data_IF_139950377097
#
_entry.id   IF_139950377097
#
_cell.length_a   1.000
_cell.length_b   1.000
_cell.length_c   1.000
_cell.angle_alpha   90.00
_cell.angle_beta   90.00
_cell.angle_gamma   90.00
#
_symmetry.space_group_name_H-M   'P 1'
#
loop_
_entity.id
_entity.type
_entity.pdbx_description
1 polymer ?
#
# COMPACT_ATOMS: atom_id res chain seq x y z
N UNK A 1 -35.89 27.11 -5.21
CA UNK A 1 -35.22 25.77 -6.05
C UNK A 1 -35.87 26.35 -7.48
N UNK A 2 -34.77 26.52 -8.45
CA UNK A 2 -34.54 26.65 -9.97
C UNK A 2 -35.85 25.95 -10.22
N UNK A 3 -36.60 26.54 -11.14
CA UNK A 3 -37.47 25.88 -12.00
C UNK A 3 -36.56 25.86 -13.31
N UNK A 4 -36.92 24.88 -13.98
CA UNK A 4 -36.53 24.42 -15.62
C UNK A 4 -37.81 24.60 -16.17
N UNK A 5 -37.63 24.79 -17.35
CA UNK A 5 -38.46 25.11 -18.64
C UNK A 5 -38.41 23.80 -19.54
N UNK A 6 -38.93 22.83 -19.66
CA UNK A 6 -38.74 21.99 -20.66
C UNK A 6 -38.72 22.58 -22.23
N UNK A 7 -37.48 22.03 -22.62
CA UNK A 7 -37.42 23.18 -24.35
C UNK A 7 -38.90 22.37 -25.17
N UNK A 8 -38.89 22.80 -26.20
CA UNK A 8 -40.13 22.37 -27.28
C UNK A 8 -39.45 22.00 -28.35
N UNK A 9 -40.06 21.00 -29.04
CA UNK A 9 -39.09 20.32 -30.04
C UNK A 9 -38.34 21.68 -30.92
N UNK A 10 -39.59 22.31 -31.26
CA UNK A 10 -38.59 23.34 -32.40
C UNK A 10 -37.41 24.21 -31.86
N UNK A 11 -37.29 24.78 -30.41
CA UNK A 11 -36.12 25.13 -29.97
C UNK A 11 -35.45 24.14 -29.78
N UNK A 12 -35.35 23.17 -29.31
CA UNK A 12 -34.43 21.89 -29.81
C UNK A 12 -33.89 21.70 -30.86
N UNK A 13 -34.53 21.73 -32.35
CA UNK A 13 -33.98 21.45 -33.85
C UNK A 13 -33.27 22.85 -33.89
N UNK A 14 -34.08 23.85 -33.90
CA UNK A 14 -33.09 25.65 -33.67
C UNK A 14 -31.95 25.73 -32.85
N UNK A 15 -31.78 25.19 -31.86
CA UNK A 15 -30.31 24.87 -31.74
C UNK A 15 -29.34 24.07 -31.89
N UNK A 16 -30.27 22.80 -32.28
CA UNK A 16 -29.00 21.87 -32.94
C UNK A 16 -28.56 22.32 -34.33
N UNK A 17 -29.61 22.58 -35.25
CA UNK A 17 -29.13 23.86 -36.42
C UNK A 17 -27.86 24.50 -36.29
N UNK A 18 -28.22 25.37 -35.26
CA UNK A 18 -26.77 26.43 -34.57
C UNK A 18 -25.52 25.81 -34.43
N UNK A 19 -25.66 24.16 -33.40
CA UNK A 19 -24.49 23.50 -33.01
C UNK A 19 -23.52 23.65 -34.35
N UNK A 20 -23.58 23.19 -35.69
CA UNK A 20 -22.61 23.40 -36.60
C UNK A 20 -21.16 23.60 -36.69
N UNK A 21 -21.35 24.60 -35.96
CA UNK A 21 -20.22 25.44 -35.86
C UNK A 21 -19.51 25.19 -34.31
N UNK A 22 -18.59 24.76 -34.58
CA UNK A 22 -17.89 24.66 -33.15
C UNK A 22 -17.49 25.65 -32.01
N UNK A 23 -17.76 26.43 -32.41
CA UNK A 23 -17.54 27.89 -31.22
C UNK A 23 -19.21 27.83 -30.38
N UNK A 24 -20.12 27.46 -31.40
CA UNK A 24 -21.25 27.77 -30.61
C UNK A 24 -21.80 26.14 -29.96
N UNK A 25 -20.99 25.30 -30.56
CA UNK A 25 -21.00 23.92 -29.92
C UNK A 25 -20.51 24.08 -28.24
N UNK A 26 -19.43 24.49 -28.76
CA UNK A 26 -18.86 24.28 -27.19
C UNK A 26 -19.30 25.27 -26.08
N UNK A 27 -20.08 26.75 -26.93
CA UNK A 27 -20.54 27.96 -25.64
C UNK A 27 -21.82 26.96 -25.51
N UNK A 28 -22.93 26.63 -26.06
CA UNK A 28 -24.05 26.18 -25.92
C UNK A 28 -23.74 25.10 -24.60
N UNK A 29 -22.93 23.99 -24.70
CA UNK A 29 -22.59 23.10 -23.78
C UNK A 29 -22.41 23.61 -22.67
N UNK A 30 -21.09 24.36 -22.78
CA UNK A 30 -20.58 25.02 -21.24
C UNK A 30 -21.36 26.01 -20.95
N UNK A 31 -22.99 26.44 -21.06
CA UNK A 31 -23.71 27.36 -20.57
C UNK A 31 -24.65 26.08 -20.20
N UNK A 32 -24.69 25.35 -20.99
CA UNK A 32 -26.74 25.01 -20.75
C UNK A 32 -26.42 24.41 -19.27
N UNK A 33 -27.43 24.60 -18.48
CA UNK A 33 -27.15 24.33 -17.10
C UNK A 33 -28.70 23.90 -17.20
N UNK A 34 -29.60 23.52 -18.04
CA UNK A 34 -31.17 23.12 -17.65
C UNK A 34 -31.13 21.56 -17.78
N UNK A 35 -31.79 20.85 -16.67
CA UNK A 35 -31.35 19.23 -17.05
C UNK A 35 -32.65 19.05 -17.94
N UNK A 36 -33.86 20.09 -18.52
CA UNK A 36 -34.43 19.18 -19.08
C UNK A 36 -34.29 19.06 -20.84
N UNK A 37 -33.03 19.17 -21.19
CA UNK A 37 -32.12 19.14 -22.69
C UNK A 37 -32.10 18.10 -22.86
N UNK A 38 -31.46 17.17 -21.43
CA UNK A 38 -31.42 15.77 -21.45
C UNK A 38 -31.51 14.89 -22.48
N UNK A 39 -33.06 14.46 -22.10
CA UNK A 39 -33.53 13.80 -23.15
C UNK A 39 -33.22 14.16 -24.62
N UNK A 40 -33.96 15.38 -24.34
CA UNK A 40 -34.31 15.86 -26.41
C UNK A 40 -32.78 15.47 -26.88
N UNK A 41 -31.39 16.12 -26.51
CA UNK A 41 -30.15 15.92 -26.88
C UNK A 41 -29.94 14.24 -26.88
N UNK A 42 -30.39 14.03 -26.03
CA UNK A 42 -30.16 12.16 -26.57
C UNK A 42 -30.92 11.57 -27.61
N UNK A 43 -31.80 11.82 -27.38
CA UNK A 43 -32.94 11.61 -29.08
C UNK A 43 -31.89 11.52 -30.12
N UNK A 44 -31.93 13.09 -30.27
CA UNK A 44 -30.82 13.48 -31.04
C UNK A 44 -28.96 13.12 -31.25
N UNK A 45 -28.75 11.70 -30.56
CA UNK A 45 -27.66 11.31 -30.86
C UNK A 45 -26.28 11.74 -29.88
N UNK A 46 -26.37 13.06 -29.49
CA UNK A 46 -25.42 13.81 -29.14
C UNK A 46 -24.31 13.57 -27.08
N UNK A 47 -25.18 12.71 -27.30
CA UNK A 47 -24.72 11.45 -25.81
C UNK A 47 -23.80 9.86 -26.81
N UNK A 48 -23.87 9.86 -27.45
CA UNK A 48 -23.64 8.46 -28.26
C UNK A 48 -22.29 7.70 -28.89
N UNK A 49 -21.56 9.21 -29.42
CA UNK A 49 -20.39 8.94 -29.78
C UNK A 49 -19.37 9.60 -28.99
N UNK A 50 -18.62 9.76 -27.98
CA UNK A 50 -17.39 10.20 -27.43
C UNK A 50 -16.02 10.06 -28.36
N UNK A 51 -15.55 11.49 -28.59
CA UNK A 51 -14.26 11.62 -28.96
C UNK A 51 -12.97 10.07 -28.47
N UNK A 52 -12.44 9.56 -29.20
CA UNK A 52 -11.64 8.68 -28.93
C UNK A 52 -10.28 9.41 -28.95
N UNK A 53 -9.12 9.25 -28.38
CA UNK A 53 -7.56 9.93 -28.08
C UNK A 53 -7.12 10.11 -29.54
N UNK A 54 -6.36 11.54 -30.10
CA UNK A 54 -5.83 11.22 -30.98
C UNK A 54 -4.23 11.64 -30.99
N UNK A 55 -3.81 10.39 -31.71
CA UNK A 55 -2.40 9.78 -31.81
C UNK A 55 -1.73 10.92 -32.80
N UNK A 56 -0.89 11.80 -32.38
CA UNK A 56 0.37 12.71 -32.96
C UNK A 56 1.43 11.69 -33.68
N UNK A 57 1.07 11.05 -34.43
CA UNK A 57 2.53 9.98 -34.91
C UNK A 57 4.42 10.62 -35.45
N UNK A 58 4.08 11.94 -35.11
CA UNK A 58 4.99 13.34 -35.75
C UNK A 58 5.98 13.64 -34.62
N UNK A 59 5.09 13.30 -33.39
CA UNK A 59 5.30 14.29 -31.97
C UNK A 59 5.84 13.40 -31.12
N UNK A 60 5.35 11.93 -31.70
CA UNK A 60 5.21 10.98 -30.56
C UNK A 60 3.89 11.48 -29.14
N UNK A 61 3.23 12.00 -29.20
CA UNK A 61 2.21 12.41 -28.58
C UNK A 61 1.07 12.37 -28.54
N UNK A 62 -0.02 11.87 -27.40
CA UNK A 62 -1.42 11.23 -27.71
C UNK A 62 -2.07 13.12 -26.91
N UNK A 63 -3.57 13.29 -27.97
CA UNK A 63 -3.99 14.70 -27.45
C UNK A 63 -5.71 14.14 -26.82
N UNK A 64 -6.06 14.53 -25.91
CA UNK A 64 -7.46 13.77 -25.60
C UNK A 64 -8.49 15.26 -25.49
N UNK A 65 -8.96 15.20 -27.25
CA UNK A 65 -9.87 16.51 -27.36
C UNK A 65 -10.88 16.63 -26.42
N UNK A 66 -11.57 17.24 -25.98
CA UNK A 66 -12.08 18.06 -25.20
C UNK A 66 -13.81 17.35 -25.29
N UNK A 67 -14.37 17.14 -24.40
CA UNK A 67 -16.19 16.72 -24.99
C UNK A 67 -17.27 17.39 -24.23
N UNK A 68 -17.19 18.59 -24.76
CA UNK A 68 -18.15 19.96 -23.62
C UNK A 68 -19.64 19.13 -23.06
N UNK A 69 -20.04 17.97 -23.57
CA UNK A 69 -21.24 17.16 -23.67
C UNK A 69 -20.90 16.67 -22.04
N UNK A 70 -20.19 16.02 -21.94
CA UNK A 70 -19.35 15.09 -21.21
C UNK A 70 -19.36 16.13 -19.75
N UNK A 71 -18.87 17.27 -19.90
CA UNK A 71 -18.91 18.61 -18.77
C UNK A 71 -20.50 18.65 -18.14
N UNK A 72 -21.41 18.39 -19.35
CA UNK A 72 -22.65 18.83 -19.23
C UNK A 72 -23.27 17.86 -18.62
N UNK A 73 -23.20 16.53 -19.27
CA UNK A 73 -23.95 15.05 -18.02
C UNK A 73 -23.02 15.84 -16.68
N UNK A 74 -21.86 15.92 -16.27
CA UNK A 74 -21.54 16.17 -14.67
C UNK A 74 -22.28 16.71 -14.48
N UNK A 75 -21.97 18.12 -14.63
CA UNK A 75 -23.69 19.37 -13.91
C UNK A 75 -24.56 18.54 -13.95
N UNK A 76 -25.33 18.21 -14.89
CA UNK A 76 -26.91 17.41 -15.37
C UNK A 76 -26.97 16.45 -13.72
N UNK A 77 -25.62 15.80 -13.87
CA UNK A 77 -25.91 14.12 -12.83
C UNK A 77 -26.01 14.67 -11.46
N UNK A 78 -26.58 15.71 -10.62
CA UNK A 78 -26.97 16.32 -9.32
C UNK A 78 -28.47 16.56 -9.40
N UNK A 79 -29.00 16.67 -10.95
CA UNK A 79 -30.20 16.62 -11.16
C UNK A 79 -31.24 15.61 -11.28
N UNK A 80 -30.29 14.88 -12.38
CA UNK A 80 -31.26 13.75 -13.16
C UNK A 80 -30.79 12.37 -12.80
N UNK A 81 -29.64 11.92 -12.09
CA UNK A 81 -28.65 10.91 -11.87
C UNK A 81 -29.13 9.81 -12.36
N UNK A 82 -30.35 9.41 -12.72
CA UNK A 82 -30.45 7.87 -12.93
C UNK A 82 -30.37 7.96 -14.52
N UNK A 83 -31.18 9.67 -15.07
CA UNK A 83 -31.05 9.54 -16.47
C UNK A 83 -29.37 9.28 -17.50
N UNK A 84 -28.95 10.43 -16.80
CA UNK A 84 -27.38 10.74 -16.78
C UNK A 84 -26.64 9.18 -16.46
N UNK A 85 -26.54 8.62 -15.97
CA UNK A 85 -26.50 6.85 -15.32
C UNK A 85 -26.75 6.47 -16.67
N UNK A 86 -27.63 6.24 -17.14
CA UNK A 86 -28.65 5.30 -18.21
C UNK A 86 -27.59 5.86 -19.78
N UNK A 87 -27.72 7.35 -19.49
CA UNK A 87 -26.80 8.33 -21.16
C UNK A 87 -25.37 7.22 -21.39
N UNK A 88 -24.50 7.56 -19.84
CA UNK A 88 -23.13 6.35 -20.11
C UNK A 88 -22.99 4.80 -19.95
N UNK A 89 -24.25 4.86 -19.72
CA UNK A 89 -24.13 3.34 -19.56
C UNK A 89 -24.19 2.99 -21.42
N UNK A 90 -25.57 3.49 -21.92
CA UNK A 90 -25.59 3.51 -23.28
C UNK A 90 -24.86 4.13 -24.65
N UNK A 91 -23.69 4.97 -23.94
CA UNK A 91 -23.05 5.53 -25.08
C UNK A 91 -21.70 4.48 -25.42
N UNK A 92 -21.20 4.64 -26.38
CA UNK A 92 -19.96 3.75 -26.33
C UNK A 92 -18.93 4.02 -25.94
N UNK A 93 -17.68 2.84 -25.93
CA UNK A 93 -16.84 3.25 -25.17
C UNK A 93 -15.35 3.91 -25.70
N UNK A 94 -14.79 4.83 -24.72
CA UNK A 94 -13.73 5.79 -25.21
C UNK A 94 -12.55 5.41 -24.27
N UNK A 95 -11.08 5.69 -25.10
CA UNK A 95 -9.80 5.82 -24.28
C UNK A 95 -9.66 7.28 -23.77
N UNK A 96 -10.45 7.86 -24.31
CA UNK A 96 -10.51 9.35 -24.09
C UNK A 96 -10.45 9.68 -22.61
N UNK A 97 -9.09 9.89 -21.64
CA UNK A 97 -8.86 10.24 -20.55
C UNK A 97 -9.84 11.61 -20.07
N UNK A 98 -9.64 12.69 -20.49
CA UNK A 98 -10.29 13.92 -20.17
C UNK A 98 -11.94 13.32 -20.77
N UNK A 99 -12.52 13.10 -21.25
CA UNK A 99 -13.82 12.48 -21.43
C UNK A 99 -13.98 11.41 -20.09
N UNK A 100 -13.10 10.47 -19.66
CA UNK A 100 -13.36 9.47 -18.54
C UNK A 100 -13.74 10.45 -17.19
N UNK A 101 -12.84 11.17 -17.38
CA UNK A 101 -12.48 12.13 -15.89
C UNK A 101 -13.71 12.99 -15.71
N UNK A 102 -14.50 13.88 -16.92
CA UNK A 102 -15.89 14.34 -16.67
C UNK A 102 -16.78 13.54 -16.05
N UNK A 103 -16.78 12.34 -16.96
CA UNK A 103 -17.60 11.12 -16.66
C UNK A 103 -17.57 10.64 -15.28
N UNK A 104 -16.52 10.64 -14.68
CA UNK A 104 -16.01 10.34 -13.19
C UNK A 104 -16.70 11.53 -12.63
N UNK A 105 -16.43 12.63 -12.71
CA UNK A 105 -17.21 13.66 -11.58
C UNK A 105 -18.69 13.74 -11.53
N UNK A 106 -19.41 13.44 -12.90
CA UNK A 106 -20.80 12.83 -12.98
C UNK A 106 -20.89 12.16 -11.96
N UNK A 107 -20.24 10.85 -12.02
CA UNK A 107 -20.56 9.65 -11.30
C UNK A 107 -20.33 9.98 -9.78
N UNK A 108 -19.04 10.90 -9.11
CA UNK A 108 -19.22 11.21 -7.94
C UNK A 108 -19.99 12.03 -7.27
N UNK A 109 -21.08 12.81 -8.22
CA UNK A 109 -21.94 13.79 -7.60
C UNK A 109 -23.41 12.87 -7.19
N UNK A 110 -23.89 11.58 -8.17
CA UNK A 110 -24.60 10.86 -8.18
C UNK A 110 -24.67 10.31 -6.73
N UNK A 111 -26.09 9.60 -5.92
CA UNK A 111 -26.15 8.61 -4.92
C UNK A 111 -25.57 7.34 -5.40
N UNK A 112 -25.09 6.89 -4.40
CA UNK A 112 -23.77 5.81 -4.84
C UNK A 112 -24.29 4.62 -5.73
N UNK A 113 -26.03 4.33 -5.00
CA UNK A 113 -27.19 3.37 -5.61
C UNK A 113 -26.98 3.51 -7.15
N UNK A 114 -26.81 4.20 -7.64
CA UNK A 114 -27.07 5.01 -9.12
C UNK A 114 -26.21 4.77 -9.89
N UNK A 115 -24.91 5.60 -9.16
CA UNK A 115 -23.25 5.46 -9.57
C UNK A 115 -22.39 4.37 -9.73
N UNK A 116 -22.86 3.28 -8.91
CA UNK A 116 -22.04 1.93 -8.66
C UNK A 116 -22.68 1.05 -10.41
N UNK A 117 -23.76 1.42 -10.75
CA UNK A 117 -24.13 0.73 -11.64
C UNK A 117 -23.43 0.65 -13.27
N UNK A 118 -22.32 2.14 -12.90
CA UNK A 118 -21.60 2.15 -13.87
C UNK A 118 -20.38 1.30 -13.55
N UNK A 119 -20.07 0.50 -12.86
CA UNK A 119 -19.16 -0.16 -12.29
C UNK A 119 -18.05 -0.68 -13.96
N UNK A 120 -18.79 -1.74 -14.94
CA UNK A 120 -17.92 -2.32 -15.86
C UNK A 120 -17.80 -1.03 -16.39
N UNK A 121 -18.18 0.20 -16.92
CA UNK A 121 -17.49 1.15 -17.35
C UNK A 121 -16.24 1.41 -16.75
N UNK A 122 -16.46 1.79 -15.19
CA UNK A 122 -15.33 2.56 -14.65
C UNK A 122 -14.27 1.78 -14.53
N UNK A 123 -14.58 0.40 -14.60
CA UNK A 123 -13.32 -1.03 -14.09
C UNK A 123 -12.42 -0.48 -15.31
N UNK A 124 -13.16 -0.57 -16.95
CA UNK A 124 -12.61 -0.12 -18.29
C UNK A 124 -11.18 0.94 -18.16
N UNK A 125 -12.29 1.85 -17.44
CA UNK A 125 -11.31 3.39 -17.31
C UNK A 125 -10.18 3.14 -16.60
N UNK A 126 -10.32 2.61 -15.29
CA UNK A 126 -9.46 2.51 -14.18
C UNK A 126 -8.01 1.16 -15.09
N UNK A 127 -8.45 0.67 -15.95
CA UNK A 127 -7.33 -0.36 -16.52
C UNK A 127 -6.13 0.39 -17.28
N UNK A 128 -6.31 1.71 -17.94
CA UNK A 128 -6.02 2.61 -18.96
C UNK A 128 -4.95 3.48 -18.17
N UNK A 129 -3.65 3.24 -18.60
CA UNK A 129 -2.58 4.39 -18.32
C UNK A 129 -2.62 5.87 -18.29
N UNK A 130 -3.10 6.61 -16.93
CA UNK A 130 -3.39 7.71 -17.29
C UNK A 130 -3.67 8.53 -16.05
N UNK A 131 -2.65 10.12 -16.06
CA UNK A 131 -2.47 10.92 -14.93
C UNK A 131 -3.58 11.67 -14.27
N UNK A 132 -4.97 11.84 -14.88
CA UNK A 132 -6.31 12.47 -14.85
C UNK A 132 -7.17 11.39 -14.40
N UNK A 133 -6.93 10.65 -13.39
CA UNK A 133 -8.20 9.57 -13.20
C UNK A 133 -7.45 8.61 -11.71
N UNK A 134 -6.34 8.43 -11.38
CA UNK A 134 -6.25 7.76 -10.01
C UNK A 134 -6.76 8.03 -9.39
N UNK A 135 -6.53 9.66 -8.72
CA UNK A 135 -7.23 10.55 -7.71
C UNK A 135 -9.01 10.12 -7.67
N UNK A 136 -9.48 10.49 -8.59
CA UNK A 136 -10.90 10.88 -8.76
C UNK A 136 -11.43 9.41 -9.04
N UNK A 137 -10.68 8.43 -9.14
CA UNK A 137 -11.32 6.82 -9.29
C UNK A 137 -11.44 6.47 -7.59
N UNK A 138 -10.04 6.85 -7.07
CA UNK A 138 -10.02 6.51 -5.68
C UNK A 138 -11.30 7.34 -4.59
N UNK A 139 -11.47 8.77 -5.08
CA UNK A 139 -12.50 8.74 -4.67
C UNK A 139 -14.24 8.50 -4.93
N UNK A 140 -14.29 8.02 -5.93
CA UNK A 140 -15.20 6.97 -6.13
C UNK A 140 -15.32 5.89 -5.42
N UNK A 141 -14.14 4.93 -5.35
CA UNK A 141 -14.32 3.99 -4.80
C UNK A 141 -15.01 3.97 -3.29
N UNK A 142 -13.74 5.57 -2.68
CA UNK A 142 -14.29 5.76 -1.00
C UNK A 142 -15.63 6.09 -1.52
N UNK A 143 -16.75 6.26 -2.51
CA UNK A 143 -18.04 7.07 -2.46
C UNK A 143 -18.67 6.05 -2.33
N UNK A 144 -18.03 5.17 -3.42
CA UNK A 144 -18.99 3.44 -3.61
C UNK A 144 -19.02 2.83 -2.18
N UNK A 145 -17.83 3.04 -1.39
CA UNK A 145 -17.54 1.85 0.19
C UNK A 145 -18.83 3.01 0.98
N UNK A 146 -18.90 4.52 1.24
CA UNK A 146 -19.52 4.87 2.20
C UNK A 146 -21.20 4.89 1.82
N UNK A 147 -21.57 4.37 0.47
CA UNK A 147 -23.16 3.78 0.18
C UNK A 147 -23.30 3.00 0.51
N UNK A 148 -22.73 2.01 0.89
CA UNK A 148 -22.81 0.83 1.11
C UNK A 148 -22.49 -0.49 0.07
N UNK A 149 -22.19 0.35 -1.07
CA UNK A 149 -21.41 -0.06 -2.47
C UNK A 149 -20.54 -1.55 -2.01
N UNK A 150 -20.46 -1.75 -1.16
CA UNK A 150 -19.02 -2.48 -0.93
C UNK A 150 -18.60 -3.29 -1.97
N UNK A 151 -19.17 -4.01 -2.74
CA UNK A 151 -18.82 -4.90 -3.80
C UNK A 151 -18.16 -4.13 -5.13
N UNK A 152 -18.87 -3.32 -5.31
CA UNK A 152 -18.27 -2.43 -6.81
C UNK A 152 -17.07 -1.84 -6.42
N UNK A 153 -17.45 -0.86 -4.62
CA UNK A 153 -15.90 -0.81 -4.11
C UNK A 153 -14.74 -1.71 -4.52
N UNK A 154 -14.61 -2.53 -3.82
CA UNK A 154 -13.73 -3.72 -3.34
C UNK A 154 -13.24 -4.07 -5.26
N UNK A 155 -14.13 -4.26 -6.10
CA UNK A 155 -13.74 -4.27 -7.52
C UNK A 155 -13.00 -3.42 -7.91
N UNK A 156 -13.43 -2.36 -7.73
CA UNK A 156 -12.96 -0.91 -8.46
C UNK A 156 -11.24 -1.03 -7.73
N UNK A 157 -11.31 -1.13 -6.29
CA UNK A 157 -9.64 -0.99 -5.49
C UNK A 157 -9.21 -2.29 -6.34
N UNK A 158 -9.18 -3.52 -6.90
CA UNK A 158 -8.83 -4.16 -7.10
C UNK A 158 -8.09 -4.21 -8.15
N UNK A 159 -8.56 -3.33 -9.11
CA UNK A 159 -8.01 -3.27 -10.76
C UNK A 159 -7.21 -2.06 -10.60
N UNK A 160 -7.41 -0.84 -9.76
CA UNK A 160 -6.83 0.33 -9.61
C UNK A 160 -5.69 0.41 -8.53
N UNK A 161 -5.59 -0.76 -7.79
CA UNK A 161 -4.39 -0.66 -6.72
C UNK A 161 -3.60 -2.01 -7.35
N UNK A 162 -4.03 -2.55 -8.60
CA UNK A 162 -3.66 -4.01 -9.30
C UNK A 162 -1.85 -3.84 -9.41
N UNK A 163 -1.58 -4.80 -8.73
CA UNK A 163 0.19 -4.92 -9.11
C UNK A 163 0.37 -5.37 -10.51
N UNK A 164 1.34 -5.13 -11.20
CA UNK A 164 1.71 -5.52 -12.76
C UNK A 164 3.45 -5.79 -12.93
N UNK A 165 3.57 -7.01 -13.48
CA UNK A 165 5.06 -7.46 -13.69
C UNK A 165 5.85 -6.46 -14.55
N UNK A 166 7.09 -6.50 -13.87
CA UNK A 166 8.01 -5.80 -14.99
C UNK A 166 8.31 -6.36 -16.29
N UNK A 167 7.84 -5.34 -17.46
CA UNK A 167 7.70 -6.30 -18.84
C UNK A 167 9.34 -6.19 -19.36
N UNK A 168 10.55 -5.10 -18.53
CA UNK A 168 11.94 -5.61 -18.60
C UNK A 168 11.97 -7.30 -18.35
N UNK A 169 11.78 -7.48 -17.77
CA UNK A 169 12.08 -8.75 -16.43
C UNK A 169 11.94 -10.03 -17.90
N UNK A 170 11.13 -9.79 -18.51
CA UNK A 170 10.26 -10.81 -19.84
C UNK A 170 11.62 -10.81 -21.08
N UNK A 171 12.59 -9.87 -21.05
CA UNK A 171 13.31 -9.28 -22.85
C UNK A 171 14.50 -9.24 -22.04
N UNK A 172 15.08 -9.30 -21.15
CA UNK A 172 16.12 -9.36 -20.59
C UNK A 172 16.73 -10.76 -20.14
N UNK A 173 17.20 -11.34 -21.60
CA UNK A 173 18.25 -12.60 -21.57
C UNK A 173 18.86 -13.18 -19.75
N UNK A 174 18.95 -14.11 -19.63
CA UNK A 174 19.72 -14.63 -18.51
C UNK A 174 21.50 -13.91 -18.49
N UNK A 175 22.11 -12.44 -18.41
CA UNK A 175 23.09 -12.28 -18.26
C UNK A 175 23.45 -12.06 -16.22
N UNK A 176 24.51 -12.24 -16.14
CA UNK A 176 24.97 -12.14 -15.00
C UNK A 176 25.00 -11.29 -14.08
N UNK A 177 24.43 -9.66 -14.67
CA UNK A 177 24.24 -8.49 -13.87
C UNK A 177 22.76 -8.09 -14.04
N UNK A 178 21.94 -8.87 -14.26
CA UNK A 178 20.82 -7.95 -14.47
C UNK A 178 19.63 -7.61 -13.15
N UNK A 179 19.30 -6.56 -12.32
CA UNK A 179 18.69 -5.89 -11.62
C UNK A 179 17.41 -6.83 -11.31
N UNK A 180 16.85 -7.22 -10.01
CA UNK A 180 15.88 -7.74 -9.85
C UNK A 180 14.44 -7.04 -10.28
N UNK A 181 13.44 -8.03 -11.00
CA UNK A 181 12.52 -6.96 -11.80
C UNK A 181 11.70 -6.29 -10.69
N UNK A 182 11.18 -5.35 -10.71
CA UNK A 182 10.47 -4.11 -10.13
C UNK A 182 8.73 -4.31 -10.55
N UNK A 183 7.95 -4.95 -9.55
CA UNK A 183 6.98 -4.66 -9.82
C UNK A 183 6.26 -3.01 -10.41
N UNK A 184 4.79 -3.30 -11.08
CA UNK A 184 4.64 -1.61 -11.42
C UNK A 184 3.46 -1.76 -11.12
N UNK A 185 2.72 -0.51 -10.72
CA UNK A 185 1.92 0.17 -10.10
C UNK A 185 1.36 0.16 -11.44
N UNK A 186 -0.46 0.35 -11.79
CA UNK A 186 -1.22 0.49 -13.03
C UNK A 186 -1.10 2.31 -13.23
N UNK A 187 -0.64 3.16 -12.01
CA UNK A 187 0.30 5.12 -12.14
C UNK A 187 1.00 4.73 -11.90
N UNK A 188 1.64 5.86 -11.39
CA UNK A 188 2.91 6.26 -10.56
C UNK A 188 2.81 5.93 -8.91
N UNK A 189 3.68 5.85 -8.35
CA UNK A 189 3.74 5.25 -6.85
C UNK A 189 3.02 6.31 -6.00
N UNK A 190 3.17 7.62 -6.41
CA UNK A 190 2.77 9.14 -5.69
C UNK A 190 1.22 8.84 -5.73
N UNK A 191 0.53 8.53 -7.04
CA UNK A 191 -1.04 8.34 -7.14
C UNK A 191 -1.00 7.09 -6.48
N UNK A 192 -0.39 6.28 -6.29
CA UNK A 192 -1.33 5.24 -5.71
C UNK A 192 -0.75 4.86 -3.92
N UNK A 193 -0.28 5.86 -3.69
CA UNK A 193 0.23 6.15 -2.24
C UNK A 193 -0.84 7.31 -1.91
N UNK A 194 -1.11 8.26 -2.56
CA UNK A 194 -2.13 9.26 -2.28
C UNK A 194 -4.03 8.64 -1.77
N UNK A 195 -4.01 7.41 -2.94
CA UNK A 195 -5.46 6.68 -3.12
C UNK A 195 -5.45 6.17 -1.71
N UNK A 196 -3.90 5.51 -1.33
CA UNK A 196 -3.91 4.54 -0.64
C UNK A 196 -4.73 5.42 1.55
N UNK A 197 -3.72 6.73 1.29
CA UNK A 197 -3.76 7.48 2.19
C UNK A 197 -5.27 8.18 2.33
N UNK A 198 -5.69 8.47 1.19
CA UNK A 198 -7.19 9.71 1.16
C UNK A 198 -7.97 8.68 1.14
N UNK A 199 -8.48 8.08 0.50
CA UNK A 199 -9.66 7.36 0.09
C UNK A 199 -9.72 5.58 0.25
N UNK A 200 -8.47 4.95 0.70
CA UNK A 200 -8.63 3.47 0.93
C UNK A 200 -9.46 3.55 2.52
N UNK A 201 -9.06 4.15 3.42
CA UNK A 201 -9.62 4.10 4.92
C UNK A 201 -10.93 4.23 4.81
N UNK A 202 -11.79 4.78 3.90
CA UNK A 202 -13.37 4.74 3.55
C UNK A 202 -13.61 3.28 3.10
N UNK A 203 -13.37 2.47 2.43
CA UNK A 203 -13.47 1.39 1.85
C UNK A 203 -12.71 0.26 3.02
N UNK A 204 -12.07 0.43 4.23
CA UNK A 204 -11.71 -0.24 5.19
C UNK A 204 -12.91 0.10 6.19
N UNK A 205 -13.60 1.10 6.50
CA UNK A 205 -14.71 1.74 7.10
C UNK A 205 -15.92 0.89 6.92
N UNK A 206 -16.16 0.59 5.56
CA UNK A 206 -17.06 -0.15 4.88
C UNK A 206 -16.91 -1.72 5.38
N UNK A 207 -16.02 -1.94 4.52
CA UNK A 207 -15.68 -3.78 4.89
C UNK A 207 -14.11 -3.64 5.45
N UNK A 208 -14.02 -3.88 6.51
CA UNK A 208 -12.51 -3.74 7.34
C UNK A 208 -12.01 -5.20 6.77
N UNK A 209 -12.37 -6.30 6.80
CA UNK A 209 -11.44 -7.45 7.13
C UNK A 209 -11.66 -7.58 5.17
N UNK A 210 -12.23 -7.45 4.26
CA UNK A 210 -12.14 -7.83 2.61
C UNK A 210 -10.93 -6.80 1.93
N UNK A 211 -11.17 -5.74 2.64
CA UNK A 211 -10.09 -4.46 2.34
C UNK A 211 -8.60 -4.54 2.61
N UNK A 212 -8.43 -5.21 4.19
CA UNK A 212 -7.08 -5.80 4.30
C UNK A 212 -6.43 -6.75 3.83
N UNK A 213 -7.52 -7.88 3.25
CA UNK A 213 -7.43 -8.88 2.36
C UNK A 213 -6.94 -8.55 1.02
N UNK A 214 -7.73 -7.91 0.43
CA UNK A 214 -7.12 -7.41 -0.30
C UNK A 214 -5.22 -6.96 -0.97
N UNK A 215 -5.55 -5.78 -0.05
CA UNK A 215 -4.03 -5.09 0.34
C UNK A 215 -2.82 -6.37 0.48
N UNK A 216 -3.17 -7.18 1.58
CA UNK A 216 -2.49 -8.62 1.83
C UNK A 216 -2.22 -9.38 0.32
N UNK A 217 -2.79 -9.28 -0.47
CA UNK A 217 -3.18 -10.07 -1.70
C UNK A 217 -2.32 -9.25 -2.73
N UNK A 218 -2.05 -8.06 -2.49
CA UNK A 218 -1.45 -7.22 -3.71
C UNK A 218 -0.38 -7.33 -3.35
N UNK A 219 0.34 -7.32 -1.69
CA UNK A 219 1.65 -7.51 -1.07
C UNK A 219 2.34 -8.28 -1.85
N UNK A 220 1.26 -9.63 -1.44
CA UNK A 220 1.73 -11.18 -1.82
C UNK A 220 2.10 -10.61 -3.70
N UNK A 221 1.18 -10.74 -4.68
CA UNK A 221 1.41 -10.35 -5.73
C UNK A 221 2.85 -9.26 -5.98
N UNK A 222 2.95 -8.71 -5.42
CA UNK A 222 4.12 -7.75 -5.66
C UNK A 222 5.41 -8.30 -5.23
N UNK A 223 5.78 -8.96 -4.12
CA UNK A 223 6.49 -9.77 -3.81
C UNK A 223 7.32 -11.04 -4.75
N UNK A 224 5.73 -11.68 -5.16
CA UNK A 224 6.38 -12.51 -5.94
C UNK A 224 6.78 -12.15 -7.64
N UNK A 225 6.21 -11.23 -7.82
CA UNK A 225 6.77 -10.30 -9.34
C UNK A 225 8.30 -9.82 -9.17
N UNK A 226 8.58 -9.43 -7.72
CA UNK A 226 9.94 -9.02 -7.37
C UNK A 226 10.59 -10.41 -7.38
N UNK A 227 10.58 -11.35 -7.00
CA UNK A 227 11.39 -12.89 -7.18
C UNK A 227 11.65 -13.04 -8.72
N UNK A 228 13.24 -13.41 -8.46
CA UNK A 228 13.72 -14.13 -9.85
C UNK A 228 12.93 -15.61 -9.71
N UNK A 229 12.91 -16.02 -11.28
CA UNK A 229 12.37 -17.26 -11.46
C UNK A 229 13.30 -18.43 -10.64
N UNK A 230 13.19 -19.63 -9.67
CA UNK A 230 13.75 -20.23 -9.39
C UNK A 230 15.05 -20.15 -8.64
N UNK A 231 15.50 -18.66 -7.39
CA UNK A 231 15.71 -18.55 -6.50
C UNK A 231 15.45 -18.36 -5.48
N UNK A 232 14.23 -18.12 -5.14
CA UNK A 232 13.49 -17.91 -4.26
C UNK A 232 13.53 -18.45 -2.61
N UNK A 233 14.22 -18.23 -1.65
CA UNK A 233 13.92 -19.31 -0.03
C UNK A 233 12.35 -19.27 -0.59
N UNK A 234 11.64 -20.35 0.25
CA UNK A 234 10.16 -20.97 0.70
C UNK A 234 9.75 -20.19 1.80
N UNK A 235 9.29 -18.51 1.54
CA UNK A 235 8.59 -17.91 2.99
C UNK A 235 9.88 -16.36 3.60
N UNK A 236 11.07 -16.94 2.66
CA UNK A 236 11.28 -15.41 2.79
C UNK A 236 11.33 -14.58 1.60
N UNK A 237 10.93 -13.39 1.96
CA UNK A 237 10.98 -11.98 1.08
C UNK A 237 12.45 -11.15 1.55
N UNK A 238 13.07 -11.23 2.34
CA UNK A 238 13.80 -10.05 2.85
C UNK A 238 13.27 -8.90 3.41
N UNK A 239 12.01 -8.75 3.42
CA UNK A 239 11.35 -7.50 4.10
C UNK A 239 12.14 -6.72 4.98
N UNK A 240 13.13 -7.13 6.26
CA UNK A 240 13.61 -6.34 6.34
C UNK A 240 14.53 -5.36 5.89
N UNK A 241 15.26 -5.63 4.64
CA UNK A 241 16.16 -4.80 3.76
C UNK A 241 15.55 -3.77 3.39
N UNK A 242 14.00 -4.19 2.40
CA UNK A 242 13.67 -3.24 1.70
C UNK A 242 12.21 -2.37 2.34
N UNK A 243 11.93 -2.70 3.48
CA UNK A 243 11.40 -2.06 4.44
C UNK A 243 11.95 -2.41 5.99
N UNK A 244 12.54 -1.35 6.24
CA UNK A 244 13.61 -1.83 7.49
C UNK A 244 12.63 -1.66 9.02
N UNK A 245 11.61 -1.09 8.38
CA UNK A 245 10.43 -0.53 9.91
C UNK A 245 9.15 -0.78 9.48
N UNK A 246 7.67 -1.35 10.15
CA UNK A 246 6.55 -1.32 9.97
C UNK A 246 6.76 0.15 10.10
N UNK A 247 6.28 0.58 11.45
CA UNK A 247 6.17 2.20 11.58
C UNK A 247 6.40 3.01 11.05
N UNK A 248 6.62 4.43 11.01
CA UNK A 248 7.11 5.35 10.31
C UNK A 248 8.11 5.62 10.76
N UNK A 249 9.37 5.34 9.91
CA UNK A 249 11.10 5.61 10.14
C UNK A 249 12.03 6.18 9.42
N UNK A 250 12.71 6.83 9.87
CA UNK A 250 13.83 7.53 8.53
C UNK A 250 14.69 6.65 7.65
N UNK A 251 14.55 5.40 8.30
CA UNK A 251 15.37 4.29 7.35
C UNK A 251 14.39 3.51 6.40
N UNK A 252 13.11 3.85 6.58
CA UNK A 252 12.47 3.42 5.14
C UNK A 252 12.56 4.89 4.16
N UNK A 253 12.64 3.87 3.15
CA UNK A 253 12.20 4.56 1.89
C UNK A 253 11.02 3.89 0.92
N UNK A 254 10.49 4.95 1.17
CA UNK A 254 9.27 5.30 0.51
C UNK A 254 9.16 5.23 -1.06
N UNK A 255 9.93 4.39 -1.75
CA UNK A 255 9.89 4.68 -3.15
C UNK A 255 9.21 3.48 -4.07
N UNK A 256 8.69 2.56 -3.57
CA UNK A 256 8.34 1.52 -4.04
C UNK A 256 6.85 0.70 -3.45
N UNK A 257 6.26 0.20 -4.37
CA UNK A 257 5.31 0.01 -4.28
C UNK A 257 4.64 -1.02 -3.39
N UNK A 258 5.96 -1.67 -2.57
CA UNK A 258 5.53 -3.10 -1.71
C UNK A 258 5.72 -2.00 -0.20
N UNK A 259 6.69 -1.07 -0.08
CA UNK A 259 6.57 -0.18 0.91
C UNK A 259 5.43 0.49 1.35
N UNK A 260 5.14 0.86 0.16
CA UNK A 260 3.66 1.59 0.06
C UNK A 260 2.52 0.60 0.60
N UNK A 261 2.21 -0.62 0.31
CA UNK A 261 1.22 -1.52 0.67
C UNK A 261 1.47 -2.17 1.86
N UNK A 262 2.53 -2.21 2.57
CA UNK A 262 3.01 -2.62 4.23
C UNK A 262 2.34 -1.40 4.96
N UNK A 263 2.88 -0.24 4.28
CA UNK A 263 1.88 1.25 5.34
C UNK A 263 0.50 1.11 4.93
N UNK A 264 -0.21 0.35 4.00
CA UNK A 264 -1.51 0.44 3.73
C UNK A 264 -2.19 -0.51 4.53
N UNK A 265 -1.34 -1.97 4.74
CA UNK A 265 -2.07 -2.86 5.55
C UNK A 265 -1.71 -2.50 6.82
N UNK A 266 -0.89 -2.08 7.55
CA UNK A 266 -0.66 -1.65 8.88
C UNK A 266 -1.97 -0.57 9.30
N UNK A 267 -1.96 0.66 8.06
CA UNK A 267 -2.62 1.73 8.77
C UNK A 267 -4.27 0.92 8.60
N UNK A 268 -5.15 -0.07 7.56
CA UNK A 268 -5.97 -0.69 7.48
C UNK A 268 -6.05 -1.72 8.52
N UNK A 269 -5.23 -2.00 9.23
CA UNK A 269 -5.49 -3.03 10.34
C UNK A 269 -5.05 -2.35 11.52
N UNK A 270 -4.70 -1.52 11.87
CA UNK A 270 -4.78 -0.47 12.85
C UNK A 270 -6.10 -0.03 13.26
N UNK A 271 -6.94 0.76 11.80
CA UNK A 271 -8.11 0.99 12.10
C UNK A 271 -8.94 0.11 11.88
N UNK A 272 -9.31 -1.13 11.50
CA UNK A 272 -10.27 -2.23 11.35
C UNK A 272 -10.05 -2.48 13.26
N UNK A 273 -9.01 -2.72 13.87
CA UNK A 273 -8.67 -2.83 15.10
C UNK A 273 -9.04 -1.85 16.22
N UNK A 274 -8.59 -0.39 15.73
CA UNK A 274 -9.39 0.78 16.81
C UNK A 274 -10.83 0.84 16.92
N UNK A 275 -11.30 0.65 15.85
CA UNK A 275 -12.70 0.45 15.71
C UNK A 275 -13.78 -0.75 16.40
N UNK A 276 -12.97 -1.81 17.01
CA UNK A 276 -13.67 -3.17 17.04
C UNK A 276 -13.87 -3.76 16.30
N UNK A 277 -14.19 -3.86 15.28
CA UNK A 277 -14.68 -4.18 14.15
C UNK A 277 -14.29 -5.20 13.90
N UNK A 278 -13.07 -5.09 13.82
CA UNK A 278 -12.37 -7.42 13.98
C UNK A 278 -11.51 -7.38 14.85
N UNK A 279 -11.70 -8.57 15.79
CA UNK A 279 -10.31 -9.23 16.94
C UNK A 279 -9.48 -8.62 16.45
N UNK A 280 -8.35 -8.64 17.41
CA UNK A 280 -6.84 -8.86 17.11
C UNK A 280 -6.28 -10.07 16.69
N UNK A 281 -6.40 -10.79 17.42
CA UNK A 281 -6.82 -12.62 17.36
C UNK A 281 -6.92 -13.26 16.37
N UNK A 282 -8.15 -12.22 15.78
CA UNK A 282 -8.41 -12.89 13.96
C UNK A 282 -7.49 -11.99 13.19
N UNK A 283 -7.45 -10.99 13.39
CA UNK A 283 -6.13 -10.10 12.42
C UNK A 283 -4.62 -10.72 12.64
N UNK A 284 -4.49 -11.09 13.89
CA UNK A 284 -2.75 -11.51 13.78
C UNK A 284 -2.89 -13.27 13.09
N UNK A 285 -3.65 -14.26 13.40
CA UNK A 285 -4.09 -15.24 12.70
C UNK A 285 -4.02 -15.56 11.35
N UNK A 286 -4.62 -14.28 11.23
CA UNK A 286 -4.53 -14.23 9.49
C UNK A 286 -3.45 -13.51 8.91
N UNK A 287 -2.35 -12.48 9.48
CA UNK A 287 -1.10 -12.15 8.49
C UNK A 287 0.03 -13.57 8.86
N UNK A 288 -0.25 -13.81 10.21
CA UNK A 288 0.56 -15.02 10.40
C UNK A 288 0.43 -16.45 9.54
N UNK A 289 -1.20 -16.63 8.92
CA UNK A 289 -0.85 -17.74 8.11
C UNK A 289 -0.67 -17.44 6.63
N UNK A 290 0.00 -16.31 6.60
CA UNK A 290 0.58 -15.89 5.23
C UNK A 290 1.90 -16.08 5.18
N UNK A 291 2.59 -16.73 3.94
CA UNK A 291 3.83 -17.09 3.68
C UNK A 291 4.88 -16.17 3.84
N UNK A 292 4.78 -15.26 3.62
CA UNK A 292 5.76 -14.36 3.77
C UNK A 292 5.94 -13.32 4.81
N UNK A 293 7.39 -13.51 5.20
CA UNK A 293 7.53 -12.81 6.75
C UNK A 293 7.47 -11.47 7.23
N UNK A 294 7.17 -10.40 6.13
CA UNK A 294 6.59 -8.94 6.22
C UNK A 294 5.14 -9.23 6.96
N UNK A 295 4.17 -10.05 7.02
CA UNK A 295 2.90 -10.18 7.24
C UNK A 295 3.26 -10.70 8.97
N UNK A 296 4.29 -11.97 9.10
CA UNK A 296 4.90 -12.07 10.67
C UNK A 296 5.76 -10.35 11.27
N UNK A 297 5.91 -9.27 10.62
CA UNK A 297 6.33 -8.47 10.81
C UNK A 297 5.63 -7.09 11.37
N UNK A 298 4.47 -7.30 10.41
CA UNK A 298 3.26 -6.27 11.10
C UNK A 298 2.47 -6.88 12.00
N UNK A 299 2.58 -8.23 12.00
CA UNK A 299 1.86 -8.93 13.45
C UNK A 299 1.95 -8.57 14.76
N UNK A 300 3.41 -8.62 14.84
CA UNK A 300 4.50 -8.06 15.92
C UNK A 300 4.51 -6.83 16.37
N UNK A 301 4.27 -5.93 15.35
CA UNK A 301 3.90 -4.60 14.97
C UNK A 301 2.89 -4.06 15.92
N UNK A 302 1.55 -4.97 15.08
CA UNK A 302 -0.12 -5.01 15.83
C UNK A 302 0.11 -5.47 17.63
N UNK A 303 0.91 -6.30 17.89
CA UNK A 303 0.53 -6.63 19.27
C UNK A 303 1.10 -5.40 19.99
N UNK A 304 2.34 -5.36 19.48
CA UNK A 304 2.77 -4.35 20.20
C UNK A 304 2.40 -2.30 20.78
N UNK A 305 1.39 -2.23 19.53
CA UNK A 305 -0.01 -1.31 19.43
C UNK A 305 -0.89 -1.42 20.37
N UNK A 306 -1.38 -2.75 20.49
CA UNK A 306 -2.21 -3.44 20.76
C UNK A 306 -2.20 -4.35 22.13
N UNK A 307 -1.38 -4.01 22.63
CA UNK A 307 -0.80 -5.11 23.87
C UNK A 307 -1.65 -5.52 25.09
N UNK A 308 -2.09 -4.37 25.55
CA UNK A 308 -3.42 -4.39 26.44
C UNK A 308 -4.35 -5.79 26.24
N UNK A 309 -4.76 -5.85 24.58
CA UNK A 309 -5.73 -6.93 24.17
C UNK A 309 -4.97 -8.41 24.22
N UNK A 310 -3.53 -8.36 24.22
CA UNK A 310 -3.08 -9.71 23.61
C UNK A 310 -2.29 -10.07 24.37
N UNK A 311 -2.55 -9.93 25.74
CA UNK A 311 -1.63 -10.74 26.26
C UNK A 311 -0.83 -11.99 26.15
N UNK A 312 -1.50 -12.64 26.03
CA UNK A 312 -1.80 -14.05 26.19
C UNK A 312 -0.79 -14.58 24.56
N UNK A 313 -1.12 -13.65 23.37
CA UNK A 313 -0.57 -13.52 22.21
C UNK A 313 0.82 -13.32 22.41
N UNK A 314 1.02 -12.03 23.01
CA UNK A 314 2.42 -11.69 23.21
C UNK A 314 3.42 -12.93 23.36
N UNK A 315 3.28 -13.42 25.16
CA UNK A 315 3.70 -14.09 26.04
C UNK A 315 4.13 -15.48 24.60
N UNK A 316 3.69 -15.89 23.92
CA UNK A 316 3.34 -16.91 23.11
C UNK A 316 4.72 -16.36 21.78
N UNK A 317 4.39 -15.32 21.52
CA UNK A 317 5.46 -15.02 20.34
C UNK A 317 6.65 -14.41 21.31
N UNK A 318 6.79 -13.78 22.47
CA UNK A 318 8.19 -13.47 23.14
C UNK A 318 8.64 -14.64 23.83
N UNK A 319 7.93 -15.73 23.59
CA UNK A 319 9.33 -17.48 24.38
C UNK A 319 8.72 -18.19 23.05
N UNK A 320 8.54 -17.70 21.67
CA UNK A 320 8.91 -18.06 20.96
C UNK A 320 10.77 -18.22 20.11
N UNK A 321 11.39 -18.78 20.65
CA UNK A 321 13.18 -19.28 20.23
C UNK A 321 13.14 -18.88 18.45
N UNK A 322 12.39 -19.06 17.96
CA UNK A 322 12.95 -19.31 16.44
C UNK A 322 12.31 -17.68 16.01
N UNK A 323 11.36 -16.60 16.77
CA UNK A 323 11.33 -15.33 16.40
C UNK A 323 12.54 -14.59 17.24
N UNK A 324 12.80 -14.94 18.29
CA UNK A 324 14.24 -14.50 18.82
C UNK A 324 15.33 -14.39 17.89
N UNK A 325 15.38 -15.41 17.08
CA UNK A 325 16.96 -15.91 16.68
C UNK A 325 16.71 -15.36 14.74
N UNK A 326 15.27 -14.83 14.64
CA UNK A 326 14.85 -14.66 12.89
C UNK A 326 15.58 -13.64 13.02
N UNK A 327 16.31 -12.53 12.36
CA UNK A 327 16.88 -11.83 11.81
C UNK A 327 15.77 -10.76 10.92
N UNK A 328 15.00 -11.53 10.27
CA UNK A 328 14.20 -11.13 9.26
C UNK A 328 12.76 -10.57 10.31
N UNK A 329 12.66 -10.41 11.13
CA UNK A 329 12.07 -9.97 12.05
C UNK A 329 12.37 -9.15 13.24
N UNK A 330 13.63 -8.87 13.62
CA UNK A 330 14.57 -8.73 14.34
C UNK A 330 13.94 -7.28 15.09
N UNK A 331 13.70 -5.97 14.00
CA UNK A 331 13.46 -4.96 14.74
C UNK A 331 11.97 -4.70 15.04
N UNK A 332 10.84 -5.80 15.07
CA UNK A 332 9.79 -5.56 15.21
C UNK A 332 9.80 -6.29 16.72
N UNK A 333 10.76 -7.20 17.20
CA UNK A 333 10.82 -8.25 18.04
C UNK A 333 11.26 -7.72 18.78
N UNK A 334 12.08 -6.93 18.85
CA UNK A 334 12.96 -6.07 19.99
C UNK A 334 12.04 -4.76 20.33
N UNK A 335 11.39 -4.33 19.48
CA UNK A 335 10.57 -3.24 20.09
C UNK A 335 9.13 -3.89 20.75
N UNK A 336 8.66 -5.06 20.46
CA UNK A 336 7.55 -5.66 20.99
C UNK A 336 8.44 -5.94 22.77
N UNK A 337 9.73 -6.61 22.43
CA UNK A 337 10.25 -7.29 23.47
C UNK A 337 10.46 -6.46 24.53
N UNK A 338 10.93 -5.25 24.33
CA UNK A 338 11.02 -3.98 25.31
C UNK A 338 10.00 -3.52 26.00
N UNK A 339 9.17 -3.69 25.22
CA UNK A 339 7.70 -2.92 25.45
C UNK A 339 6.93 -3.84 26.46
N UNK A 340 7.07 -4.86 26.13
CA UNK A 340 6.54 -5.66 27.03
C UNK A 340 7.04 -6.77 28.37
N UNK A 341 8.09 -7.29 28.12
CA UNK A 341 9.08 -7.69 29.24
C UNK A 341 8.94 -7.76 31.15
N UNK A 342 8.95 -6.63 31.48
CA UNK A 342 8.59 -5.96 32.24
C UNK A 342 6.85 -6.32 32.66
N UNK A 343 6.66 -6.88 31.61
CA UNK A 343 4.85 -7.21 31.90
C UNK A 343 4.66 -8.94 32.04
N UNK A 344 5.50 -9.79 31.46
CA UNK A 344 5.32 -11.40 31.19
C UNK A 344 6.02 -11.54 32.98
N UNK A 345 5.40 -12.78 33.09
CA UNK A 345 5.60 -13.79 34.36
C UNK A 345 6.82 -14.24 34.48
N UNK A 346 7.53 -14.12 35.62
CA UNK A 346 8.64 -14.49 36.02
C UNK A 346 9.44 -15.38 35.18
N UNK A 347 8.37 -16.66 35.21
CA UNK A 347 8.94 -17.94 34.68
C UNK A 347 9.11 -17.37 33.20
N UNK A 348 8.43 -16.72 32.13
CA UNK A 348 8.57 -16.55 30.98
C UNK A 348 9.45 -15.55 30.91
N UNK A 349 10.12 -14.47 31.80
CA UNK A 349 11.28 -13.57 31.67
C UNK A 349 12.79 -14.71 31.92
N UNK A 350 12.49 -15.63 32.84
CA UNK A 350 13.66 -16.48 32.81
C UNK A 350 13.77 -17.29 31.55
N UNK A 351 12.49 -17.28 30.78
CA UNK A 351 12.82 -18.30 29.25
C UNK A 351 13.80 -17.63 28.33
N UNK A 352 13.54 -16.16 28.52
CA UNK A 352 14.45 -15.62 27.58
C UNK A 352 15.70 -15.05 27.97
N UNK A 353 15.59 -15.06 29.41
CA UNK A 353 17.35 -14.51 30.02
C UNK A 353 17.97 -15.79 29.81
N UNK A 354 17.17 -17.54 29.63
CA UNK A 354 18.26 -18.54 29.73
C UNK A 354 19.07 -18.55 28.34
N UNK A 355 18.03 -18.01 27.33
CA UNK A 355 18.51 -18.28 26.01
C UNK A 355 19.67 -17.28 26.16
N UNK A 356 19.79 -16.07 26.59
CA UNK A 356 21.07 -14.98 26.78
C UNK A 356 21.73 -15.64 27.40
N UNK A 357 21.70 -16.25 28.31
CA UNK A 357 22.95 -17.39 28.84
C UNK A 357 23.13 -18.33 28.16
N UNK A 358 22.51 -19.16 27.57
CA UNK A 358 23.03 -20.22 26.64
C UNK A 358 24.35 -19.63 26.00
N UNK A 359 24.06 -18.49 25.31
CA UNK A 359 24.62 -17.55 24.23
C UNK A 359 24.79 -17.98 22.59
N UNK A 360 25.30 -17.75 22.03
CA UNK A 360 25.08 -17.65 20.22
C UNK A 360 25.36 -19.03 20.08
N UNK A 361 25.13 -19.88 18.66
CA UNK A 361 25.72 -21.15 18.45
C UNK A 361 27.33 -20.21 18.09
N UNK A 362 27.95 -21.27 18.61
CA UNK A 362 29.36 -21.21 18.12
C UNK A 362 30.06 -22.25 17.31
N UNK A 363 29.23 -23.04 17.06
CA UNK A 363 29.53 -24.14 15.66
C UNK A 363 29.18 -22.76 14.45
N UNK A 364 28.12 -22.74 14.58
CA UNK A 364 28.19 -21.67 13.25
C UNK A 364 28.73 -20.34 13.35
N UNK A 365 29.29 -20.15 14.53
CA UNK A 365 30.12 -18.81 14.20
C UNK A 365 31.64 -19.47 14.17
N UNK A 366 32.12 -20.51 14.33
CA UNK A 366 33.26 -21.46 13.68
C UNK A 366 32.95 -21.43 12.33
N UNK A 367 32.10 -22.02 11.80
CA UNK A 367 32.12 -22.12 10.73
C UNK A 367 32.01 -20.84 9.50
N UNK A 368 31.32 -20.32 9.96
CA UNK A 368 31.58 -18.25 9.45
C UNK A 368 32.99 -17.78 9.41
N UNK A 369 33.56 -17.96 10.33
CA UNK A 369 35.08 -17.49 10.57
C UNK A 369 36.10 -17.99 9.80
N UNK A 370 36.32 -19.39 9.93
CA UNK A 370 36.72 -20.46 9.04
C UNK A 370 36.84 -19.70 7.52
N UNK A 371 35.56 -19.87 7.06
CA UNK A 371 35.07 -19.33 5.37
C UNK A 371 35.41 -17.87 5.17
N UNK A 372 35.96 -16.58 6.20
CA UNK A 372 36.26 -15.34 6.09
C UNK A 372 37.54 -15.47 6.34
N UNK A 373 38.19 -16.29 6.63
CA UNK A 373 39.62 -15.91 7.68
C UNK A 373 40.74 -17.23 7.28
N UNK A 374 40.12 -18.33 6.90
CA UNK A 374 40.95 -19.63 6.61
C UNK A 374 41.89 -19.81 8.30
N UNK A 375 41.27 -19.67 9.28
CA UNK A 375 41.74 -20.09 10.36
C UNK A 375 40.27 -20.36 11.63
N UNK A 376 40.98 -20.95 12.94
CA UNK A 376 39.40 -21.59 14.03
C UNK A 376 39.60 -20.22 14.29
N UNK A 377 38.84 -20.11 15.20
CA UNK A 377 39.04 -18.70 16.27
C UNK A 377 39.40 -19.59 17.60
N UNK A 378 40.24 -18.86 18.51
CA UNK A 378 40.44 -19.19 19.71
C UNK A 378 40.10 -18.98 21.07
N UNK A 379 40.06 -19.33 22.19
CA UNK A 379 39.21 -19.45 22.91
C UNK A 379 38.55 -18.35 23.66
N UNK A 380 39.46 -17.16 23.46
CA UNK A 380 39.49 -15.96 23.99
C UNK A 380 38.43 -15.02 22.61
N UNK A 381 38.86 -15.89 21.51
CA UNK A 381 37.77 -14.80 20.86
C UNK A 381 36.29 -15.57 20.92
N UNK A 382 36.13 -16.73 20.52
CA UNK A 382 34.68 -17.20 21.41
C UNK A 382 34.15 -16.48 22.25
N UNK A 383 34.90 -16.19 23.66
CA UNK A 383 34.38 -15.69 25.14
C UNK A 383 34.26 -14.23 24.28
N UNK A 384 35.26 -13.73 23.42
CA UNK A 384 34.92 -12.35 23.54
C UNK A 384 33.56 -12.24 22.71
N UNK A 385 33.19 -13.11 21.29
CA UNK A 385 31.95 -13.17 20.65
C UNK A 385 30.95 -13.69 21.71
N UNK A 386 30.92 -14.45 22.64
CA UNK A 386 29.67 -14.70 22.97
C UNK A 386 29.15 -13.67 24.06
N UNK A 387 30.13 -12.83 24.88
CA UNK A 387 29.79 -11.76 25.87
C UNK A 387 29.36 -10.55 24.62
N UNK A 388 30.27 -10.09 23.49
CA UNK A 388 29.48 -9.13 23.38
C UNK A 388 27.75 -9.53 22.66
N UNK A 389 27.83 -10.52 22.04
CA UNK A 389 26.26 -11.35 21.67
C UNK A 389 25.22 -11.36 23.12
N UNK A 390 25.84 -11.55 24.23
CA UNK A 390 24.73 -11.39 25.08
C UNK A 390 24.96 -10.14 25.59
N UNK A 391 25.90 -8.83 25.79
CA UNK A 391 25.87 -7.68 25.63
C UNK A 391 24.40 -7.11 25.01
N UNK A 392 24.68 -7.50 23.78
CA UNK A 392 23.59 -7.09 22.98
C UNK A 392 21.90 -7.41 23.16
N UNK A 393 22.24 -8.64 23.43
CA UNK A 393 20.33 -9.16 23.50
C UNK A 393 20.06 -8.62 24.99
N UNK A 394 20.89 -8.37 25.78
CA UNK A 394 20.52 -7.18 27.05
C UNK A 394 19.98 -6.18 26.76
N UNK A 395 20.54 -5.96 25.73
CA UNK A 395 20.09 -4.32 25.35
C UNK A 395 18.59 -4.50 24.23
N UNK A 396 18.50 -5.89 24.02
CA UNK A 396 17.12 -5.59 23.65
C UNK A 396 15.94 -5.51 24.24
N UNK A 397 16.16 -5.96 25.68
CA UNK A 397 15.01 -5.73 26.67
C UNK A 397 14.92 -4.45 27.11
N UNK A 398 16.08 -3.57 27.50
CA UNK A 398 15.92 -1.42 28.36
C UNK A 398 16.58 -2.46 29.12
N UNK A 399 17.69 -1.72 29.86
CA UNK A 399 18.03 -2.03 31.04
C UNK A 399 17.75 -1.71 31.93
N UNK A 400 16.46 -0.74 32.25
CA UNK A 400 15.58 -0.35 33.28
C UNK A 400 14.51 -1.38 33.05
N UNK A 401 14.10 -2.76 32.32
CA UNK A 401 13.43 -3.76 32.41
C UNK A 401 14.42 -5.32 32.61
N UNK A 402 15.73 -4.95 33.28
CA UNK A 402 16.58 -5.79 33.17
C UNK A 402 16.18 -6.53 35.10
N UNK A 403 16.17 -7.40 35.40
CA UNK A 403 16.42 -7.97 36.57
C UNK A 403 17.54 -7.08 37.05
N UNK A 404 18.13 -6.98 38.55
CA UNK A 404 19.09 -6.26 39.08
C UNK A 404 20.65 -7.14 38.87
N UNK A 405 20.29 -8.27 38.85
CA UNK A 405 21.49 -9.10 38.48
C UNK A 405 21.89 -9.67 37.22
N UNK A 406 21.15 -9.24 36.36
CA UNK A 406 21.19 -9.00 34.77
C UNK A 406 21.53 -7.52 34.21
N UNK A 407 21.11 -6.89 35.18
CA UNK A 407 21.30 -5.33 34.81
C UNK A 407 23.16 -4.91 35.28
N UNK A 408 23.25 -5.08 36.51
CA UNK A 408 24.74 -5.57 36.49
C UNK A 408 25.45 -6.29 35.48
N UNK A 409 25.26 -7.30 34.94
CA UNK A 409 26.04 -7.93 34.14
C UNK A 409 25.93 -7.20 32.96
N UNK A 410 24.61 -6.84 32.63
CA UNK A 410 24.83 -5.87 31.16
C UNK A 410 25.41 -4.64 31.47
N UNK A 411 26.01 -3.92 32.39
CA UNK A 411 26.31 -2.81 32.86
C UNK A 411 27.92 -3.06 32.57
N UNK A 412 28.44 -4.08 33.52
CA UNK A 412 29.79 -4.59 33.11
C UNK A 412 30.33 -5.23 31.42
N UNK A 413 29.45 -5.69 30.91
CA UNK A 413 29.66 -5.59 29.76
C UNK A 413 29.82 -4.29 28.42
N UNK A 414 29.10 -3.29 28.88
CA UNK A 414 28.86 -2.59 28.35
C UNK A 414 30.53 -1.88 28.46
N UNK A 415 31.04 -1.40 30.20
CA UNK A 415 31.42 -0.99 30.89
C UNK A 415 33.34 -1.64 29.74
N UNK A 416 33.27 -2.49 29.17
CA UNK A 416 34.05 -3.42 28.55
C UNK A 416 34.06 -3.02 26.96
N UNK A 417 33.09 -3.47 26.31
CA UNK A 417 32.76 -3.16 25.45
C UNK A 417 32.05 -1.45 24.86
N UNK A 418 31.89 -0.85 24.97
CA UNK A 418 31.05 0.02 25.22
C UNK A 418 29.26 -0.18 24.95
N UNK A 419 28.27 0.73 24.71
CA UNK A 419 27.08 0.79 24.65
C UNK A 419 26.53 0.23 22.81
N UNK A 420 25.61 -0.74 22.36
CA UNK A 420 25.74 -1.09 21.08
C UNK A 420 24.66 -0.31 20.38
N UNK A 421 24.98 0.03 19.26
CA UNK A 421 24.22 1.14 18.45
C UNK A 421 23.03 0.60 17.79
N UNK A 422 22.19 0.72 17.25
CA UNK A 422 21.12 0.40 16.23
C UNK A 422 20.72 -0.93 16.26
N UNK A 423 20.85 -1.73 17.54
CA UNK A 423 20.34 -3.32 17.38
C UNK A 423 19.12 -4.01 16.79
N UNK A 424 18.78 -3.09 16.85
CA UNK A 424 17.27 -3.38 16.61
C UNK A 424 17.29 -3.64 14.23
N UNK A 425 18.55 -3.11 13.91
CA UNK A 425 18.44 -3.19 12.35
C UNK A 425 19.61 -4.02 11.86
N UNK A 426 19.56 -4.57 11.33
CA UNK A 426 20.54 -5.71 10.75
C UNK A 426 21.44 -4.91 9.78
N UNK A 427 21.33 -3.83 9.27
CA UNK A 427 22.30 -2.80 9.05
C UNK A 427 21.29 -1.40 8.98
N UNK A 428 22.43 -0.48 9.10
CA UNK A 428 21.57 1.14 9.43
C UNK A 428 22.70 1.99 8.59
N UNK A 429 21.62 3.06 7.74
CA UNK A 429 22.03 4.16 7.19
C UNK A 429 22.11 5.61 8.07
N UNK A 430 23.35 5.83 7.86
CA UNK A 430 23.15 7.38 8.66
C UNK A 430 23.31 8.48 7.57
N UNK A 431 22.02 8.77 7.66
CA UNK A 431 22.33 10.04 6.19
C UNK A 431 22.81 11.06 6.69
N UNK A 432 24.41 11.18 6.69
CA UNK A 432 25.16 12.16 6.74
C UNK A 432 25.14 12.66 5.22
N UNK A 433 25.07 14.65 5.40
CA UNK A 433 25.52 15.17 4.57
C UNK A 433 27.12 15.44 4.13
N UNK A 434 27.38 14.31 2.94
CA UNK A 434 29.03 14.49 2.62
C UNK A 434 29.20 15.75 1.72
N UNK A 435 29.70 16.77 2.45
CA UNK A 435 29.92 18.17 1.54
C UNK A 435 30.52 17.58 0.56
N UNK A 436 30.85 18.45 -0.74
CA UNK A 436 31.77 18.80 -1.74
C UNK A 436 32.98 18.65 -1.82
N UNK A 437 33.78 17.69 -0.54
CA UNK A 437 35.13 17.73 -1.15
C UNK A 437 35.25 16.69 -1.80
N UNK A 438 35.99 16.86 -3.48
CA UNK A 438 36.38 16.80 -3.83
C UNK A 438 38.42 16.16 -3.22
N UNK A 439 38.90 14.82 -3.60
CA UNK A 439 39.89 14.00 -2.96
C UNK A 439 40.77 14.69 -3.83
N UNK A 440 42.10 15.28 -3.22
CA UNK A 440 43.48 15.63 -3.45
C UNK A 440 44.24 14.83 -4.24
#
# INVERSE_FOLDING_TARGET
MRSWKKPTPEQVDQAVALLVYAEHYRYFFDRLENPEWLEPLWDKGFFKHPPQPVWDEGEGTIRFPPWPEARYLARMAKHKPELVAKIIRDMDDTENASVQSDLVDAALVMPPEISATLVEKVLKWAEAPCLLLPEKLGALMSHWAKGGKIREALRLASVLLDVLPDERSATVGEGLYSLPPEPKARFDVWDYKQILKEYYPGLVRAAPFPALELLCNLLDKAIRFSLRQGKGQKGEDFSYIWRPAIEDHPQNIDSDIKDVLVTGIRDAAEIAIKLGWVPLEKIITFLEGRQWKVFRRIALHLLRIFREQAKELIVARLTDRALFEDVGVRHEYILLLRKCFSALSPGDQQVILNWIEEGPDIERFRERWQRGRDMTPSEEEISHYREIWQRDRLAWIGPENLPEEWRDRYQTLVQQYGEPEHLEFPAYMEFGWVGPASPK
#
